data_IF_629547819548
#
_entry.id   IF_629547819548
#
_cell.length_a   1.000
_cell.length_b   1.000
_cell.length_c   1.000
_cell.angle_alpha   90.00
_cell.angle_beta   90.00
_cell.angle_gamma   90.00
#
_symmetry.space_group_name_H-M   'P 1'
#
loop_
_entity.id
_entity.type
_entity.pdbx_description
1 polymer ?
#
# COMPACT_ATOMS: atom_id res chain seq x y z
N UNK A 1 -5.14 28.74 -7.79
CA UNK A 1 -4.40 27.65 -7.95
C UNK A 1 -4.86 26.47 -6.94
N UNK A 2 -6.35 26.25 -7.11
CA UNK A 2 -7.03 25.50 -5.91
C UNK A 2 -7.47 23.83 -6.85
N UNK A 3 -7.26 23.91 -8.08
CA UNK A 3 -7.67 22.62 -8.74
C UNK A 3 -6.51 21.92 -9.22
N UNK A 4 -6.06 20.84 -8.34
CA UNK A 4 -4.76 20.55 -8.35
C UNK A 4 -5.26 19.17 -7.63
N UNK A 5 -4.99 18.18 -8.77
CA UNK A 5 -5.24 16.70 -8.06
C UNK A 5 -4.01 16.33 -7.77
N UNK A 6 -3.44 15.68 -6.76
CA UNK A 6 -2.36 14.37 -6.71
C UNK A 6 -2.74 12.96 -7.08
N UNK A 7 -2.08 12.57 -8.48
CA UNK A 7 -2.08 11.53 -8.73
C UNK A 7 -0.52 10.54 -8.13
N UNK A 8 -0.70 9.45 -7.43
CA UNK A 8 0.50 8.59 -7.04
C UNK A 8 0.40 7.26 -7.41
N UNK A 9 1.02 6.40 -8.04
CA UNK A 9 1.44 4.67 -7.83
C UNK A 9 2.39 4.44 -7.53
N UNK A 10 2.58 3.78 -6.33
CA UNK A 10 3.35 2.89 -5.68
C UNK A 10 2.90 1.17 -5.30
N UNK A 11 4.05 0.81 -5.55
CA UNK A 11 3.74 -0.86 -5.12
C UNK A 11 4.27 -1.05 -4.04
N UNK A 12 3.51 -2.16 -3.47
CA UNK A 12 3.89 -2.75 -2.26
C UNK A 12 4.48 -4.58 -2.43
N UNK A 13 5.13 -5.16 -1.74
CA UNK A 13 5.22 -6.35 -1.20
C UNK A 13 4.67 -7.24 -0.41
N UNK A 14 3.92 -8.26 -1.22
CA UNK A 14 2.69 -8.51 0.21
C UNK A 14 3.52 -9.39 1.59
N UNK A 15 4.74 -9.78 0.98
CA UNK A 15 5.62 -10.05 2.30
C UNK A 15 7.17 -9.42 2.23
N UNK A 16 7.37 -9.47 3.40
CA UNK A 16 8.73 -8.87 4.05
C UNK A 16 9.96 -9.76 2.86
N UNK A 17 11.39 -9.30 2.76
CA UNK A 17 11.97 -10.07 2.16
C UNK A 17 12.51 -10.52 2.84
N UNK A 18 13.19 -10.29 3.75
CA UNK A 18 13.61 -11.28 5.09
C UNK A 18 12.56 -10.95 6.24
N UNK A 19 12.15 -12.26 7.21
CA UNK A 19 11.38 -12.48 8.42
C UNK A 19 12.53 -13.21 9.35
N UNK A 20 12.98 -11.98 10.06
CA UNK A 20 13.61 -12.51 11.26
C UNK A 20 12.90 -13.21 12.67
N UNK A 21 12.75 -14.20 13.22
CA UNK A 21 12.16 -15.38 13.49
C UNK A 21 13.30 -15.40 15.51
N UNK A 22 12.50 -15.11 16.25
CA UNK A 22 13.11 -15.91 17.28
C UNK A 22 12.25 -17.40 17.57
N UNK A 23 13.13 -17.88 17.32
CA UNK A 23 13.01 -19.75 17.84
C UNK A 23 14.08 -20.16 18.67
N UNK A 24 13.28 -20.77 19.76
CA UNK A 24 13.55 -22.35 20.83
C UNK A 24 14.62 -23.10 20.17
N UNK A 25 15.64 -23.66 20.84
CA UNK A 25 16.71 -24.39 20.00
C UNK A 25 16.27 -26.02 19.67
N UNK A 26 14.29 -26.02 19.76
CA UNK A 26 14.11 -27.55 19.81
C UNK A 26 12.55 -27.30 18.36
N UNK A 27 12.59 -25.89 18.33
CA UNK A 27 11.58 -25.67 16.86
C UNK A 27 12.26 -25.98 16.00
N UNK A 28 11.51 -26.41 15.01
CA UNK A 28 11.78 -26.45 13.36
C UNK A 28 12.22 -25.29 12.15
N UNK A 29 13.18 -24.59 11.73
CA UNK A 29 13.38 -23.79 10.79
C UNK A 29 12.10 -23.49 10.44
N UNK A 30 12.02 -22.01 10.01
CA UNK A 30 10.33 -21.60 9.61
C UNK A 30 10.40 -21.95 7.99
N UNK A 31 10.10 -22.49 7.19
CA UNK A 31 9.50 -23.04 5.61
C UNK A 31 9.17 -21.61 5.31
N UNK A 32 10.37 -20.95 4.41
CA UNK A 32 9.41 -19.86 3.74
C UNK A 32 9.14 -20.35 2.34
N UNK A 33 7.95 -20.20 2.10
CA UNK A 33 7.05 -20.62 1.04
C UNK A 33 7.61 -19.72 -0.40
N UNK A 34 8.24 -18.74 -0.26
CA UNK A 34 8.94 -18.46 -1.49
C UNK A 34 10.26 -18.24 -1.51
N UNK A 35 11.00 -18.98 -2.55
CA UNK A 35 12.20 -19.19 -2.71
C UNK A 35 13.24 -17.81 -3.70
N UNK A 36 12.50 -17.14 -4.40
CA UNK A 36 12.96 -16.20 -4.96
C UNK A 36 12.20 -14.75 -4.33
N UNK A 37 13.13 -14.07 -4.26
CA UNK A 37 12.35 -12.56 -3.98
C UNK A 37 11.95 -11.60 -4.85
N UNK A 38 12.41 -11.76 -6.03
CA UNK A 38 11.30 -11.42 -7.14
C UNK A 38 9.80 -12.14 -7.53
N UNK A 39 9.88 -13.37 -7.24
CA UNK A 39 8.49 -14.06 -7.12
C UNK A 39 7.38 -13.68 -6.08
N UNK A 40 7.86 -12.56 -4.88
CA UNK A 40 7.05 -12.08 -4.34
C UNK A 40 6.18 -11.07 -4.73
N UNK A 41 4.84 -11.69 -4.75
CA UNK A 41 3.57 -10.94 -5.43
C UNK A 41 3.51 -9.68 -4.99
N UNK A 42 3.25 -8.97 -6.15
CA UNK A 42 2.84 -7.53 -5.44
C UNK A 42 1.86 -6.58 -5.80
N UNK A 43 1.36 -6.03 -5.36
CA UNK A 43 0.17 -5.16 -5.05
C UNK A 43 0.63 -3.47 -5.26
N UNK A 44 0.13 -3.21 -6.62
CA UNK A 44 0.25 -1.95 -6.76
C UNK A 44 -0.81 -1.14 -6.13
N UNK A 45 -0.79 0.07 -5.71
CA UNK A 45 -1.63 1.23 -5.20
C UNK A 45 -1.77 2.46 -5.98
N UNK A 46 -2.85 2.73 -6.98
CA UNK A 46 -2.90 4.09 -7.16
C UNK A 46 -4.00 4.97 -6.28
N UNK A 47 -3.47 6.01 -5.80
CA UNK A 47 -4.66 6.92 -5.10
C UNK A 47 -4.27 8.38 -5.48
N UNK A 48 -5.34 8.94 -5.37
CA UNK A 48 -5.52 10.01 -5.67
C UNK A 48 -6.33 11.13 -4.90
N UNK A 49 -5.53 12.51 -4.89
CA UNK A 49 -5.70 13.11 -3.55
C UNK A 49 -5.96 14.34 -4.01
N UNK A 50 -6.90 15.57 -3.67
CA UNK A 50 -7.13 16.60 -3.88
C UNK A 50 -7.10 16.99 -2.27
N UNK A 51 -6.81 18.77 -2.65
CA UNK A 51 -7.25 19.41 -1.29
C UNK A 51 -8.65 19.42 -0.73
N UNK A 52 -8.70 19.07 0.82
CA UNK A 52 -10.01 19.71 1.17
C UNK A 52 -10.78 20.83 0.83
N UNK A 53 -12.07 20.46 0.87
CA UNK A 53 -12.66 21.99 0.60
C UNK A 53 -13.60 21.75 1.35
N UNK A 54 -13.93 23.23 1.94
CA UNK A 54 -14.63 24.33 3.03
C UNK A 54 -15.26 25.02 2.77
N UNK A 55 -16.69 24.75 3.31
CA UNK A 55 -17.22 25.64 2.89
C UNK A 55 -17.05 26.60 4.27
N UNK A 56 -17.95 28.12 4.17
CA UNK A 56 -17.93 29.26 4.57
C UNK A 56 -18.08 29.08 6.12
N UNK A 57 -19.32 28.76 6.42
CA UNK A 57 -19.28 27.63 7.95
C UNK A 57 -18.57 26.78 8.49
N UNK A 58 -17.51 26.40 7.98
CA UNK A 58 -16.09 25.60 8.25
C UNK A 58 -16.81 23.93 7.94
N UNK A 59 -17.92 24.01 7.38
CA UNK A 59 -18.59 22.31 7.10
C UNK A 59 -17.53 21.40 6.22
N UNK A 60 -17.18 20.52 6.39
CA UNK A 60 -16.34 19.83 5.25
C UNK A 60 -16.89 19.56 3.79
N UNK A 61 -16.92 20.47 2.56
CA UNK A 61 -17.35 19.80 1.86
C UNK A 61 -16.58 18.85 0.60
N UNK A 62 -15.49 18.83 0.91
CA UNK A 62 -14.73 17.25 0.33
C UNK A 62 -13.53 17.19 1.18
N UNK A 63 -13.69 16.01 1.73
CA UNK A 63 -12.41 14.81 2.58
C UNK A 63 -11.50 14.71 1.94
N UNK A 64 -10.93 15.69 0.65
CA UNK A 64 -9.41 15.26 0.45
C UNK A 64 -9.35 14.10 -0.20
N UNK A 65 -9.79 12.78 -0.27
CA UNK A 65 -10.25 11.36 -0.84
C UNK A 65 -10.87 11.22 -1.58
N UNK A 66 -10.19 11.35 -3.27
CA UNK A 66 -11.21 10.75 -4.47
C UNK A 66 -11.26 9.22 -4.06
N UNK A 67 -10.07 8.44 -4.06
CA UNK A 67 -10.17 7.08 -4.19
C UNK A 67 -8.38 6.52 -4.29
N UNK A 68 -9.01 5.28 -3.96
CA UNK A 68 -7.82 4.22 -3.76
C UNK A 68 -7.71 2.67 -4.40
N UNK A 69 -7.25 2.69 -5.59
CA UNK A 69 -7.42 1.27 -6.77
C UNK A 69 -6.19 0.37 -6.23
N UNK A 70 -6.62 -0.86 -5.24
CA UNK A 70 -5.62 -2.12 -5.93
C UNK A 70 -5.48 -3.01 -7.01
N UNK A 71 -4.30 -3.04 -7.81
CA UNK A 71 -3.84 -3.93 -9.08
C UNK A 71 -3.29 -4.85 -8.46
N UNK A 72 -3.46 -6.08 -8.37
CA UNK A 72 -2.61 -7.33 -7.86
C UNK A 72 -1.59 -7.09 -9.37
N UNK A 73 -0.25 -8.02 -9.13
CA UNK A 73 0.67 -7.96 -10.11
C UNK A 73 -0.11 -9.38 -10.85
N UNK A 74 -0.75 -9.51 -12.05
CA UNK A 74 -0.84 -10.82 -12.70
C UNK A 74 0.21 -12.12 -12.00
N UNK A 75 -0.25 -13.00 -12.27
CA UNK A 75 0.42 -14.11 -11.88
C UNK A 75 1.47 -15.06 -12.68
#
# INVERSE_FOLDING_TARGET
MQNIVHIDEKWFNMTKKAKTYYLLPEEEDPLHTVQNKNNIGKVMFLAAVARPRFDVQGNVTFSRKIGCCGKKEPE
#
